data_IF_141406521061
#
_entry.id   IF_141406521061
#
_cell.length_a   1.000
_cell.length_b   1.000
_cell.length_c   1.000
_cell.angle_alpha   90.00
_cell.angle_beta   90.00
_cell.angle_gamma   90.00
#
_symmetry.space_group_name_H-M   'P 1'
#
loop_
_entity.id
_entity.type
_entity.pdbx_description
1 polymer ?
#
# COMPACT_ATOMS: atom_id res chain seq x y z
N UNK A 1 -8.11 29.71 -7.34
CA UNK A 1 -7.18 29.92 -5.77
C UNK A 1 -6.87 28.70 -5.22
N UNK A 2 -6.19 27.76 -5.01
CA UNK A 2 -6.22 26.33 -4.93
C UNK A 2 -5.04 26.47 -3.89
N UNK A 3 -6.19 26.05 -2.43
CA UNK A 3 -5.13 26.47 -1.33
C UNK A 3 -4.45 24.68 -1.01
N UNK A 4 -3.10 25.06 -1.72
CA UNK A 4 -1.98 24.08 -1.28
C UNK A 4 -2.33 23.94 0.30
N UNK A 5 -2.76 23.64 0.78
CA UNK A 5 -2.67 23.19 2.63
C UNK A 5 -1.60 22.28 2.58
N UNK A 6 -0.20 23.09 3.37
CA UNK A 6 0.99 22.69 3.32
C UNK A 6 1.02 21.80 4.43
N UNK A 7 1.35 20.39 4.85
CA UNK A 7 1.34 19.77 5.84
C UNK A 7 2.45 20.28 6.61
N UNK A 8 2.08 20.93 7.16
CA UNK A 8 3.36 21.47 8.48
C UNK A 8 2.61 20.28 9.28
N UNK A 9 3.65 19.34 9.03
CA UNK A 9 4.03 18.35 10.49
C UNK A 9 4.91 18.89 10.86
N UNK A 10 4.36 19.53 12.37
CA UNK A 10 5.10 20.52 13.48
C UNK A 10 5.51 18.45 14.67
N UNK A 11 6.06 17.86 14.36
CA UNK A 11 6.86 17.26 15.18
C UNK A 11 7.65 18.06 15.83
N UNK A 12 7.15 18.34 16.89
CA UNK A 12 8.15 18.78 17.95
C UNK A 12 8.30 17.56 18.38
N UNK A 13 9.40 16.85 18.00
CA UNK A 13 10.23 16.15 18.77
C UNK A 13 10.87 17.03 19.73
N UNK A 14 10.59 16.72 20.89
CA UNK A 14 11.76 17.25 22.27
C UNK A 14 12.50 16.68 22.38
N UNK A 15 13.18 16.58 21.25
CA UNK A 15 14.70 15.86 21.77
C UNK A 15 15.30 16.64 22.88
N UNK A 16 15.74 15.67 24.01
CA UNK A 16 16.12 15.84 25.12
C UNK A 16 17.93 16.04 24.36
N UNK A 17 17.87 17.66 24.17
CA UNK A 17 18.59 18.29 23.16
C UNK A 17 20.32 17.97 23.25
N UNK A 18 21.03 17.51 22.53
CA UNK A 18 22.88 17.39 22.49
C UNK A 18 23.27 18.48 24.02
N UNK A 19 22.10 19.55 24.02
CA UNK A 19 22.73 20.49 25.45
C UNK A 19 23.20 19.85 26.99
N UNK A 20 22.63 18.50 27.32
CA UNK A 20 23.09 18.38 28.62
C UNK A 20 24.58 17.67 28.37
N UNK A 21 24.57 16.67 27.01
CA UNK A 21 25.87 16.16 26.80
C UNK A 21 26.97 16.73 26.52
N UNK A 22 26.59 17.91 25.56
CA UNK A 22 27.56 19.08 25.34
C UNK A 22 28.07 19.38 26.55
N UNK A 23 27.47 20.13 27.52
CA UNK A 23 27.66 20.85 28.82
C UNK A 23 28.91 19.36 29.55
N UNK A 24 28.22 18.40 29.65
CA UNK A 24 28.89 16.97 30.54
C UNK A 24 30.41 17.09 29.71
N UNK A 25 30.10 17.22 27.89
CA UNK A 25 31.28 16.49 27.31
C UNK A 25 32.20 17.27 27.66
N UNK A 26 31.89 18.64 27.92
CA UNK A 26 33.25 20.19 28.14
C UNK A 26 33.55 20.15 29.16
N UNK A 27 32.77 19.44 30.38
CA UNK A 27 33.47 19.67 32.17
C UNK A 27 34.27 18.39 32.01
N UNK A 28 34.36 16.87 31.33
CA UNK A 28 35.21 16.11 31.00
C UNK A 28 36.43 16.60 30.37
N UNK A 29 36.31 17.71 29.61
CA UNK A 29 37.33 17.86 28.49
C UNK A 29 38.15 18.41 29.57
N UNK A 30 37.73 19.85 30.00
CA UNK A 30 38.52 20.33 30.86
C UNK A 30 39.01 20.04 32.21
N UNK A 31 38.42 18.66 32.76
CA UNK A 31 39.31 17.84 33.79
C UNK A 31 40.16 17.36 32.95
N UNK A 32 40.37 17.06 31.85
CA UNK A 32 41.07 16.16 31.18
C UNK A 32 42.66 16.78 30.62
N UNK A 33 42.05 18.02 30.67
CA UNK A 33 43.40 19.19 30.63
C UNK A 33 44.10 19.53 31.82
N UNK A 34 43.37 19.91 32.80
CA UNK A 34 44.17 19.75 33.97
C UNK A 34 44.70 18.59 34.12
N UNK A 35 44.65 17.78 33.99
CA UNK A 35 44.77 16.18 34.72
C UNK A 35 46.02 16.35 34.01
N UNK A 36 46.43 16.78 32.34
CA UNK A 36 47.30 16.38 31.22
C UNK A 36 48.32 17.56 32.04
N UNK A 37 48.46 18.70 32.62
CA UNK A 37 49.29 19.55 33.03
C UNK A 37 49.45 19.16 34.01
N UNK A 38 49.20 18.81 34.99
CA UNK A 38 49.30 18.45 36.21
C UNK A 38 50.48 17.47 35.98
N UNK A 39 50.11 16.04 34.84
CA UNK A 39 51.07 15.03 34.75
C UNK A 39 52.46 15.34 33.88
N UNK A 40 52.18 16.76 32.79
CA UNK A 40 53.47 17.18 32.23
C UNK A 40 54.32 18.16 33.41
N UNK A 41 53.53 18.69 34.14
CA UNK A 41 54.56 19.36 35.44
C UNK A 41 55.47 18.40 36.04
N UNK A 42 54.52 17.18 36.61
CA UNK A 42 55.01 16.19 37.10
C UNK A 42 56.41 15.62 36.15
N UNK A 43 56.25 15.53 34.94
CA UNK A 43 57.07 14.69 34.48
C UNK A 43 58.24 15.38 33.98
N UNK A 44 58.16 16.77 34.38
CA UNK A 44 59.64 17.54 34.13
C UNK A 44 60.40 17.66 35.31
N UNK A 45 59.20 17.76 36.49
CA UNK A 45 60.47 17.33 37.58
C UNK A 45 61.19 16.10 37.98
N UNK A 46 60.54 15.18 37.21
CA UNK A 46 60.91 13.59 37.44
C UNK A 46 62.21 13.67 36.51
N UNK A 47 62.30 14.18 35.11
CA UNK A 47 63.40 14.66 34.43
C UNK A 47 64.22 15.89 34.64
N UNK A 48 64.39 16.34 35.55
CA UNK A 48 64.61 16.83 36.07
C UNK A 48 66.03 16.38 37.31
N UNK A 49 65.64 15.55 37.63
CA UNK A 49 66.34 14.30 38.41
C UNK A 49 66.08 13.69 40.19
N UNK A 50 64.42 14.72 40.29
CA UNK A 50 63.56 14.05 41.03
C UNK A 50 62.58 12.75 40.82
N UNK A 51 62.63 12.43 41.84
CA UNK A 51 61.46 11.22 41.92
C UNK A 51 60.60 10.91 43.03
N UNK A 52 59.49 9.95 42.57
CA UNK A 52 58.13 9.98 43.15
C UNK A 52 58.41 8.81 44.02
N UNK A 53 58.36 9.62 45.66
CA UNK A 53 58.31 9.12 47.06
C UNK A 53 57.24 8.16 47.66
N UNK A 54 56.31 9.05 47.02
CA UNK A 54 54.78 8.55 47.80
C UNK A 54 54.09 8.07 46.61
N UNK A 55 52.75 7.34 46.49
CA UNK A 55 51.68 7.56 46.00
C UNK A 55 50.68 6.78 46.73
N UNK A 56 49.65 7.42 47.05
CA UNK A 56 48.50 7.09 48.07
C UNK A 56 47.32 7.72 47.37
N UNK A 57 45.94 6.85 47.85
CA UNK A 57 44.88 6.77 47.51
C UNK A 57 44.16 8.65 48.36
N UNK A 58 43.58 9.04 47.54
CA UNK A 58 42.94 10.25 48.03
C UNK A 58 41.11 9.98 47.56
N UNK A 59 40.08 10.45 48.51
CA UNK A 59 38.79 10.33 48.22
C UNK A 59 38.51 10.15 46.91
N UNK A 60 38.38 11.09 46.07
CA UNK A 60 38.07 11.27 44.80
C UNK A 60 39.90 11.24 44.10
N UNK A 61 40.71 10.42 44.21
CA UNK A 61 41.86 9.92 43.17
C UNK A 61 43.29 9.67 43.85
N UNK A 62 44.19 10.04 43.58
CA UNK A 62 45.78 9.71 44.21
C UNK A 62 45.92 11.14 43.90
N UNK A 63 47.04 10.70 45.42
CA UNK A 63 47.94 11.97 45.71
C UNK A 63 49.53 11.59 45.24
N UNK A 64 50.31 12.22 44.76
CA UNK A 64 51.82 11.51 44.83
C UNK A 64 52.83 12.68 45.01
N UNK A 65 53.29 12.47 45.43
CA UNK A 65 54.52 12.78 46.60
C UNK A 65 56.18 12.63 46.11
N UNK A 66 56.73 13.72 45.33
CA UNK A 66 57.98 13.82 45.29
C UNK A 66 59.04 13.88 46.79
N UNK A 67 60.38 13.05 46.03
CA UNK A 67 61.33 13.40 46.78
C UNK A 67 61.29 14.39 47.61
N UNK A 68 61.25 15.68 47.20
CA UNK A 68 61.57 17.25 47.76
C UNK A 68 60.19 17.60 48.89
N UNK A 69 59.24 16.56 49.23
CA UNK A 69 58.26 16.69 49.53
C UNK A 69 57.34 17.31 48.82
N UNK A 70 57.20 18.17 47.51
CA UNK A 70 56.02 18.73 46.77
C UNK A 70 55.16 17.63 46.76
N UNK A 71 54.25 17.84 46.55
CA UNK A 71 52.85 17.18 46.63
C UNK A 71 51.97 17.78 45.17
N UNK A 72 51.11 16.50 44.52
CA UNK A 72 50.34 16.68 43.14
C UNK A 72 49.29 15.87 43.35
N UNK A 73 47.98 16.50 43.04
CA UNK A 73 46.65 16.30 43.74
C UNK A 73 46.38 15.17 42.17
N UNK A 74 45.70 14.17 41.63
CA UNK A 74 45.11 13.49 40.44
C UNK A 74 43.70 13.32 41.24
N UNK A 75 42.90 14.22 40.55
CA UNK A 75 41.34 13.66 40.76
C UNK A 75 40.64 13.35 39.67
N UNK A 76 39.76 12.16 39.96
CA UNK A 76 38.48 11.54 39.14
C UNK A 76 37.64 12.73 39.27
N UNK A 77 36.43 12.04 38.24
CA UNK A 77 35.42 13.05 38.09
C UNK A 77 34.10 12.52 39.09
N UNK A 78 33.32 13.28 39.19
CA UNK A 78 32.04 13.40 39.37
C UNK A 78 31.27 12.37 38.59
N UNK A 79 30.12 11.63 38.99
CA UNK A 79 29.50 10.47 38.49
C UNK A 79 28.45 11.17 37.71
N UNK A 80 28.41 11.09 36.07
CA UNK A 80 27.16 11.89 35.19
C UNK A 80 25.97 11.48 36.19
N UNK A 81 25.60 13.11 35.82
CA UNK A 81 23.69 13.05 36.26
C UNK A 81 23.00 12.14 35.38
N UNK A 82 21.86 11.05 36.06
CA UNK A 82 20.66 10.27 35.01
C UNK A 82 20.12 11.30 33.74
N UNK A 83 20.35 10.57 33.07
CA UNK A 83 19.17 11.04 31.98
C UNK A 83 17.69 11.36 32.51
N UNK A 84 17.13 12.53 31.90
CA UNK A 84 15.49 12.50 32.00
C UNK A 84 14.97 11.22 31.26
N UNK A 85 13.70 11.09 32.02
CA UNK A 85 12.94 9.59 31.51
C UNK A 85 12.47 9.80 30.50
N UNK A 86 12.40 9.08 29.27
CA UNK A 86 11.81 9.51 27.96
C UNK A 86 10.52 9.32 27.80
N UNK A 87 9.62 10.08 26.99
CA UNK A 87 8.17 10.25 27.01
C UNK A 87 7.81 9.21 26.40
N UNK A 88 6.36 8.46 27.37
CA UNK A 88 6.03 6.93 27.21
C UNK A 88 4.51 7.21 26.62
N UNK A 89 4.16 6.46 25.55
CA UNK A 89 2.79 6.20 25.19
C UNK A 89 1.93 4.86 25.19
N UNK A 90 0.63 4.90 25.67
CA UNK A 90 -0.05 3.65 25.23
C UNK A 90 -1.67 4.02 24.28
N UNK A 91 -2.57 3.23 24.30
CA UNK A 91 -3.36 3.06 23.71
C UNK A 91 -4.44 2.68 24.65
N UNK A 92 -5.32 3.92 24.54
CA UNK A 92 -6.37 3.75 25.48
C UNK A 92 -7.74 2.97 24.67
N UNK A 93 -9.07 2.26 25.81
CA UNK A 93 -9.89 1.48 25.45
C UNK A 93 -11.33 1.98 24.20
N UNK A 94 -10.58 4.22 24.46
CA UNK A 94 -11.29 4.69 23.08
C UNK A 94 -10.78 4.57 21.50
N UNK A 95 -9.70 3.68 21.75
CA UNK A 95 -8.95 3.83 20.35
C UNK A 95 -7.67 4.75 20.38
N UNK A 96 -7.71 5.82 21.10
CA UNK A 96 -6.69 6.93 20.82
C UNK A 96 -5.01 6.68 21.88
N UNK A 97 -4.10 7.54 21.22
CA UNK A 97 -2.82 7.41 22.07
C UNK A 97 -3.27 8.63 22.93
N UNK A 98 -2.18 7.92 24.40
CA UNK A 98 -2.37 8.65 25.53
C UNK A 98 -0.64 8.83 25.88
N UNK A 99 -0.44 10.29 25.69
CA UNK A 99 1.02 10.58 26.35
C UNK A 99 0.69 10.48 27.70
N UNK A 100 1.51 9.65 28.95
CA UNK A 100 2.09 9.09 30.37
C UNK A 100 3.11 10.18 30.89
N UNK A 101 1.94 11.61 31.61
CA UNK A 101 3.33 12.03 32.31
C UNK A 101 4.15 11.19 33.28
N UNK A 102 5.12 12.33 33.41
CA UNK A 102 6.04 11.62 34.83
C UNK A 102 5.41 11.34 36.06
N UNK A 103 4.41 11.95 36.57
CA UNK A 103 3.63 11.69 37.19
C UNK A 103 2.19 10.44 37.55
N UNK A 104 2.33 10.13 36.27
CA UNK A 104 1.34 8.99 36.18
C UNK A 104 0.21 9.21 35.34
N UNK A 105 -0.06 10.43 35.33
CA UNK A 105 -1.44 10.76 34.48
C UNK A 105 -1.24 10.86 32.86
N UNK A 106 -2.62 10.51 32.32
CA UNK A 106 -2.51 10.25 31.51
C UNK A 106 -3.47 11.24 30.69
N UNK A 107 -2.96 11.58 29.52
CA UNK A 107 -3.09 12.53 28.12
C UNK A 107 -3.83 12.82 27.20
N UNK A 108 -4.90 12.43 26.82
CA UNK A 108 -5.13 11.92 25.77
C UNK A 108 -5.00 12.94 24.71
N UNK A 109 -4.71 12.16 23.28
CA UNK A 109 -4.10 13.04 22.17
C UNK A 109 -5.01 12.97 21.12
N UNK A 110 -4.93 13.59 20.31
CA UNK A 110 -5.73 13.79 18.48
C UNK A 110 -5.48 12.32 18.04
N UNK A 111 -4.61 11.80 18.06
CA UNK A 111 -4.28 10.49 17.26
C UNK A 111 -4.95 9.40 17.94
N UNK A 112 -5.25 8.62 16.74
CA UNK A 112 -6.53 6.98 17.49
C UNK A 112 -5.57 6.10 16.12
N UNK A 113 -5.13 5.22 17.23
CA UNK A 113 -4.31 4.00 17.13
C UNK A 113 -5.40 3.06 16.43
N UNK A 114 -6.21 2.66 16.53
CA UNK A 114 -7.24 1.22 15.95
C UNK A 114 -7.09 1.75 14.92
N UNK A 115 -6.72 0.63 14.02
CA UNK A 115 -6.68 0.44 12.74
C UNK A 115 -7.67 -0.34 12.29
N UNK A 116 -9.00 0.58 11.53
CA UNK A 116 -10.16 -0.56 11.14
C UNK A 116 -10.75 -0.89 10.11
N UNK A 117 -10.52 -2.33 9.73
CA UNK A 117 -10.38 -2.94 8.62
C UNK A 117 -11.69 -2.48 8.05
N UNK A 118 -11.70 -2.08 6.35
CA UNK A 118 -12.63 -1.90 5.72
C UNK A 118 -13.49 -3.25 5.85
N UNK A 119 -14.68 -3.18 5.57
CA UNK A 119 -15.94 -4.36 5.61
C UNK A 119 -16.79 -4.15 4.49
N UNK A 120 -17.86 -5.04 3.87
CA UNK A 120 -18.63 -5.20 2.98
C UNK A 120 -19.92 -5.22 4.12
N UNK A 121 -21.12 -4.76 3.56
CA UNK A 121 -22.32 -4.41 4.19
C UNK A 121 -23.87 -3.96 3.43
N UNK A 122 -24.78 -5.02 3.33
CA UNK A 122 -25.95 -5.02 2.01
C UNK A 122 -24.77 -4.18 0.65
N UNK A 123 -23.75 -4.99 0.01
CA UNK A 123 -23.41 -5.01 -0.98
C UNK A 123 -22.94 -3.90 -1.14
N UNK A 124 -21.98 -2.95 0.10
CA UNK A 124 -21.03 -1.74 -0.24
C UNK A 124 -20.04 -1.73 0.94
N UNK A 125 -18.83 -1.04 0.08
CA UNK A 125 -17.94 -0.92 0.71
C UNK A 125 -18.16 -0.06 2.00
N UNK A 126 -17.59 -0.10 3.03
CA UNK A 126 -17.84 0.46 4.33
C UNK A 126 -16.45 1.46 5.13
N UNK A 127 -16.72 1.97 5.13
CA UNK A 127 -14.77 2.17 5.82
C UNK A 127 -15.17 3.49 7.68
N UNK A 128 -14.08 3.23 8.27
CA UNK A 128 -14.44 3.67 9.37
C UNK A 128 -14.11 5.73 8.98
N UNK A 129 -14.89 5.82 9.89
CA UNK A 129 -14.84 7.72 9.80
C UNK A 129 -14.35 7.65 11.17
N UNK A 130 -13.28 8.59 11.47
CA UNK A 130 -12.61 8.69 12.51
C UNK A 130 -13.48 9.92 13.42
N UNK A 131 -13.68 10.93 12.44
CA UNK A 131 -14.84 12.18 12.86
C UNK A 131 -15.45 11.73 13.41
N UNK A 132 -16.50 10.90 13.27
CA UNK A 132 -18.03 10.51 13.19
C UNK A 132 -17.99 9.44 14.43
N UNK A 133 -17.14 8.37 14.47
CA UNK A 133 -16.83 7.34 15.08
C UNK A 133 -17.68 6.25 15.03
N UNK A 134 -17.96 5.81 13.50
CA UNK A 134 -18.48 5.04 13.06
C UNK A 134 -18.19 4.67 11.70
N UNK A 135 -18.70 3.75 11.22
CA UNK A 135 -18.31 3.20 9.81
C UNK A 135 -19.28 3.70 8.88
N UNK A 136 -18.92 4.19 7.50
CA UNK A 136 -19.71 5.11 6.54
C UNK A 136 -19.73 4.45 5.53
N UNK A 137 -20.76 4.36 4.76
CA UNK A 137 -21.06 3.87 3.16
C UNK A 137 -20.35 4.22 1.77
N UNK A 138 -19.37 3.42 1.38
CA UNK A 138 -18.54 4.20 0.05
C UNK A 138 -19.55 3.63 -1.06
N UNK A 139 -18.55 3.33 -1.81
CA UNK A 139 -18.81 2.58 -3.33
C UNK A 139 -19.64 1.64 -3.81
N UNK A 140 -20.24 0.76 -4.28
CA UNK A 140 -20.61 -0.67 -4.24
C UNK A 140 -19.56 -1.50 -4.30
N UNK A 141 -19.76 -2.77 -3.47
CA UNK A 141 -18.77 -3.64 -3.57
C UNK A 141 -18.60 -4.65 -5.20
N UNK A 142 -19.59 -4.62 -5.65
CA UNK A 142 -19.40 -5.47 -6.75
C UNK A 142 -19.97 -4.28 -7.79
N UNK A 143 -19.41 -4.06 -8.86
CA UNK A 143 -19.47 -3.52 -9.63
C UNK A 143 -21.06 -4.36 -10.96
N UNK A 144 -21.60 -2.93 -12.02
CA UNK A 144 -22.87 -3.54 -12.65
C UNK A 144 -22.43 -4.91 -13.34
N UNK A 145 -23.83 -5.70 -13.21
CA UNK A 145 -23.42 -6.92 -14.19
C UNK A 145 -23.25 -5.91 -16.14
N UNK A 146 -22.65 -6.04 -17.20
CA UNK A 146 -22.74 -6.12 -18.24
C UNK A 146 -24.09 -6.02 -18.99
N UNK A 147 -23.78 -5.35 -20.41
CA UNK A 147 -25.25 -5.42 -21.32
C UNK A 147 -25.13 -6.95 -21.71
N UNK A 148 -26.15 -7.65 -21.73
CA UNK A 148 -26.15 -8.56 -22.64
C UNK A 148 -25.61 -8.40 -24.26
N UNK A 149 -25.01 -9.77 -24.65
CA UNK A 149 -24.49 -9.59 -25.73
C UNK A 149 -25.52 -9.71 -27.13
N UNK A 150 -25.53 -8.98 -28.56
CA UNK A 150 -26.58 -9.24 -29.44
C UNK A 150 -26.46 -10.53 -29.87
N UNK A 151 -27.90 -10.44 -29.80
CA UNK A 151 -28.44 -12.01 -30.48
C UNK A 151 -27.52 -12.09 -32.13
N UNK A 152 -27.73 -13.57 -32.73
CA UNK A 152 -26.91 -13.85 -33.67
C UNK A 152 -27.57 -13.84 -35.19
N UNK A 153 -26.72 -13.71 -36.26
CA UNK A 153 -27.56 -13.28 -37.37
C UNK A 153 -28.08 -15.18 -38.09
N UNK A 154 -29.11 -15.49 -38.62
CA UNK A 154 -29.39 -16.65 -39.11
C UNK A 154 -29.56 -16.70 -40.73
N UNK A 155 -28.80 -17.36 -41.32
CA UNK A 155 -28.72 -17.87 -43.12
C UNK A 155 -30.26 -18.25 -43.74
N UNK A 156 -30.49 -17.63 -44.72
CA UNK A 156 -31.50 -18.25 -45.29
C UNK A 156 -31.25 -18.16 -46.82
N UNK A 157 -32.27 -18.16 -47.49
CA UNK A 157 -32.76 -18.60 -49.09
C UNK A 157 -33.18 -17.30 -49.74
N UNK A 158 -32.36 -16.76 -50.56
CA UNK A 158 -33.44 -16.19 -51.28
C UNK A 158 -33.87 -16.11 -52.67
N UNK A 159 -34.98 -15.59 -52.96
CA UNK A 159 -36.17 -16.13 -53.78
C UNK A 159 -35.82 -15.79 -55.55
N UNK A 160 -35.04 -15.04 -55.69
CA UNK A 160 -34.56 -14.47 -56.66
C UNK A 160 -33.62 -15.51 -57.76
N UNK A 161 -32.86 -16.04 -56.83
CA UNK A 161 -31.54 -16.56 -57.43
C UNK A 161 -31.38 -18.09 -56.90
N UNK A 162 -32.09 -18.38 -55.88
CA UNK A 162 -32.20 -20.21 -55.26
C UNK A 162 -30.73 -20.01 -54.31
N UNK A 163 -29.85 -19.23 -54.14
CA UNK A 163 -28.82 -19.20 -53.37
C UNK A 163 -29.21 -19.17 -51.59
N UNK A 164 -28.25 -19.70 -50.88
CA UNK A 164 -27.82 -19.22 -49.45
C UNK A 164 -27.73 -18.12 -49.20
N UNK A 165 -28.14 -17.01 -48.30
CA UNK A 165 -27.29 -16.15 -48.00
C UNK A 165 -27.37 -15.97 -46.14
N UNK A 166 -25.80 -15.83 -45.98
CA UNK A 166 -25.22 -16.04 -44.90
C UNK A 166 -24.39 -14.35 -44.63
N UNK A 167 -24.59 -14.55 -43.16
CA UNK A 167 -24.06 -13.01 -42.44
C UNK A 167 -22.79 -13.45 -42.46
N UNK A 168 -22.41 -11.88 -43.09
CA UNK A 168 -20.84 -11.68 -43.65
C UNK A 168 -20.61 -10.06 -42.39
N UNK A 169 -19.79 -10.39 -41.24
CA UNK A 169 -19.76 -9.33 -40.42
C UNK A 169 -18.36 -8.18 -40.76
N UNK A 170 -17.61 -9.09 -42.04
CA UNK A 170 -16.45 -7.85 -42.34
C UNK A 170 -16.99 -6.95 -43.65
N UNK A 171 -18.71 -7.13 -43.82
CA UNK A 171 -18.99 -6.22 -44.82
C UNK A 171 -19.23 -5.08 -43.82
N UNK A 172 -19.77 -4.03 -44.64
CA UNK A 172 -19.81 -2.44 -44.23
C UNK A 172 -19.28 -2.23 -42.56
N UNK A 173 -17.74 -2.15 -42.96
CA UNK A 173 -17.31 -1.51 -42.05
C UNK A 173 -17.19 -2.19 -40.49
N UNK A 174 -18.13 -3.61 -40.34
CA UNK A 174 -17.78 -4.23 -39.32
C UNK A 174 -19.32 -4.49 -38.62
N UNK A 175 -20.35 -3.71 -39.46
CA UNK A 175 -21.82 -3.30 -39.24
C UNK A 175 -22.52 -5.12 -39.73
N UNK A 176 -21.59 -5.47 -41.12
CA UNK A 176 -21.93 -6.73 -41.06
C UNK A 176 -23.34 -6.73 -42.68
N UNK A 177 -23.21 -7.43 -43.45
CA UNK A 177 -24.61 -7.51 -44.30
C UNK A 177 -24.31 -8.88 -44.59
N UNK A 178 -25.52 -9.64 -45.01
CA UNK A 178 -26.00 -10.71 -45.66
C UNK A 178 -25.63 -10.67 -47.11
N UNK A 179 -24.42 -11.81 -47.55
CA UNK A 179 -23.38 -12.25 -48.29
C UNK A 179 -24.06 -13.45 -49.22
N UNK A 180 -24.52 -13.48 -50.61
CA UNK A 180 -24.42 -14.40 -51.27
C UNK A 180 -23.28 -15.29 -51.31
N UNK A 181 -23.63 -16.61 -50.94
CA UNK A 181 -22.77 -17.05 -50.69
C UNK A 181 -22.35 -18.43 -51.79
N UNK A 182 -22.82 -18.13 -53.30
CA UNK A 182 -22.94 -18.27 -54.62
C UNK A 182 -23.29 -20.31 -54.50
N UNK A 183 -23.96 -20.58 -53.75
CA UNK A 183 -24.13 -21.72 -53.31
C UNK A 183 -26.00 -22.15 -53.31
N UNK A 184 -26.17 -22.51 -54.47
CA UNK A 184 -27.84 -22.57 -54.61
C UNK A 184 -28.51 -24.16 -53.49
N UNK A 185 -29.20 -23.81 -53.16
CA UNK A 185 -30.22 -24.08 -52.10
C UNK A 185 -31.30 -25.48 -52.44
N UNK A 186 -31.09 -25.47 -53.95
CA UNK A 186 -31.44 -26.46 -54.67
C UNK A 186 -31.02 -27.12 -55.19
N UNK A 187 -30.78 -28.53 -55.46
CA UNK A 187 -29.80 -29.30 -55.93
C UNK A 187 -30.40 -29.42 -57.67
N UNK A 188 -29.16 -29.90 -58.60
CA UNK A 188 -29.32 -29.33 -59.85
C UNK A 188 -29.75 -30.73 -60.91
N UNK A 189 -29.84 -31.56 -60.17
CA UNK A 189 -30.55 -32.79 -61.14
C UNK A 189 -31.19 -34.19 -60.31
N UNK A 190 -32.17 -34.07 -59.18
CA UNK A 190 -33.10 -34.96 -58.43
C UNK A 190 -31.92 -36.06 -57.56
N UNK A 191 -30.93 -36.56 -57.43
CA UNK A 191 -30.28 -37.22 -56.97
C UNK A 191 -29.23 -36.49 -55.96
N UNK A 192 -29.65 -35.17 -55.59
CA UNK A 192 -29.15 -34.42 -54.25
C UNK A 192 -30.23 -34.51 -53.06
N UNK A 193 -29.10 -34.40 -51.92
CA UNK A 193 -30.13 -33.25 -50.55
C UNK A 193 -30.75 -31.85 -51.27
N UNK A 194 -31.64 -31.51 -50.93
CA UNK A 194 -31.91 -30.21 -50.64
C UNK A 194 -33.05 -30.13 -49.93
N UNK A 195 -32.78 -28.19 -49.52
CA UNK A 195 -34.01 -27.71 -48.60
C UNK A 195 -35.08 -27.02 -49.38
N UNK A 196 -36.16 -27.01 -48.93
CA UNK A 196 -36.95 -26.30 -49.52
C UNK A 196 -38.21 -25.63 -47.90
N UNK A 197 -38.38 -24.68 -48.69
CA UNK A 197 -39.42 -23.96 -47.03
C UNK A 197 -40.86 -24.02 -47.09
N UNK A 198 -41.05 -25.20 -45.99
CA UNK A 198 -42.29 -25.63 -45.62
C UNK A 198 -43.41 -24.47 -45.27
N UNK A 199 -44.06 -24.02 -46.22
CA UNK A 199 -44.97 -22.37 -45.81
C UNK A 199 -46.00 -22.51 -44.37
N UNK A 200 -46.02 -24.32 -43.95
CA UNK A 200 -47.64 -24.38 -43.46
C UNK A 200 -47.25 -24.92 -41.79
N UNK A 201 -45.82 -24.85 -41.98
CA UNK A 201 -45.27 -25.10 -40.09
C UNK A 201 -44.31 -24.12 -39.71
N UNK A 202 -43.50 -23.71 -40.90
CA UNK A 202 -42.62 -22.70 -40.91
C UNK A 202 -41.03 -23.48 -40.70
N UNK A 203 -41.09 -24.51 -41.13
CA UNK A 203 -39.39 -25.15 -40.91
C UNK A 203 -38.93 -25.62 -42.16
N UNK A 204 -37.88 -26.17 -42.45
CA UNK A 204 -37.31 -26.55 -43.61
C UNK A 204 -37.76 -28.06 -44.34
N UNK A 205 -38.25 -28.42 -45.14
CA UNK A 205 -38.28 -29.57 -46.00
C UNK A 205 -36.94 -29.97 -46.42
N UNK A 206 -36.38 -31.34 -45.86
CA UNK A 206 -35.30 -31.96 -46.42
C UNK A 206 -35.77 -33.12 -47.40
N UNK A 207 -35.02 -32.62 -49.01
CA UNK A 207 -35.33 -33.48 -49.93
C UNK A 207 -34.55 -34.55 -50.09
N UNK A 208 -34.27 -36.20 -50.26
CA UNK A 208 -33.44 -36.87 -50.80
C UNK A 208 -34.37 -37.36 -52.09
N UNK A 209 -33.76 -37.20 -53.11
CA UNK A 209 -34.71 -37.45 -54.38
C UNK A 209 -36.16 -37.28 -54.69
N UNK A 210 -37.09 -38.27 -54.61
CA UNK A 210 -38.31 -37.75 -54.69
C UNK A 210 -39.01 -37.84 -53.19
N UNK A 211 -38.16 -38.08 -52.18
CA UNK A 211 -39.03 -37.91 -51.05
C UNK A 211 -38.66 -36.66 -50.09
N UNK A 212 -39.48 -36.45 -49.19
CA UNK A 212 -39.15 -35.16 -48.76
C UNK A 212 -39.84 -35.75 -47.47
N UNK A 213 -38.88 -34.59 -46.08
CA UNK A 213 -39.09 -35.10 -44.60
C UNK A 213 -39.22 -33.70 -44.25
N UNK A 214 -39.80 -33.85 -43.22
CA UNK A 214 -39.49 -32.30 -42.28
C UNK A 214 -38.68 -32.64 -41.63
N UNK A 215 -37.75 -31.26 -41.19
CA UNK A 215 -37.01 -31.23 -40.57
C UNK A 215 -36.63 -31.11 -39.31
N UNK A 216 -38.03 -29.83 -39.01
CA UNK A 216 -38.58 -29.53 -37.80
C UNK A 216 -37.64 -28.29 -37.37
N UNK A 217 -36.95 -28.12 -38.11
CA UNK A 217 -36.10 -26.62 -38.46
C UNK A 217 -36.58 -25.60 -38.88
N UNK A 218 -37.22 -24.17 -38.32
CA UNK A 218 -37.77 -23.44 -38.25
C UNK A 218 -36.56 -22.78 -39.49
N UNK A 219 -37.41 -22.07 -40.08
CA UNK A 219 -36.67 -21.04 -41.16
C UNK A 219 -37.22 -19.54 -41.08
N UNK A 220 -36.42 -18.69 -40.85
CA UNK A 220 -36.59 -17.00 -41.34
C UNK A 220 -36.40 -16.83 -42.83
N UNK A 221 -37.86 -16.33 -43.19
CA UNK A 221 -38.08 -15.60 -44.53
C UNK A 221 -37.46 -14.27 -44.46
N UNK A 222 -36.91 -14.27 -46.33
CA UNK A 222 -36.32 -13.16 -46.50
C UNK A 222 -36.64 -11.75 -45.87
N UNK A 223 -35.67 -10.82 -45.30
CA UNK A 223 -36.20 -10.19 -44.23
C UNK A 223 -36.27 -9.49 -43.21
N UNK A 224 -36.40 -11.22 -42.11
CA UNK A 224 -36.47 -11.09 -41.21
C UNK A 224 -35.64 -11.40 -39.89
#
# INVERSE_FOLDING_TARGET
>A
MMFLGALTLATTMSFVGCKDYDDDINAINERLDANDATLTAIQEKLKSGEWVQKVEPITNGIRVTLGSGTTYDITNGENGQNGKNGTVYEIGEDGYWYLIKEDGQKERTDKYALAHDPKIVDGYWMFWDATKGEYVKSIAAQGSTGDDGKDGHSPYINTSNNNWMVWDVTLKDGEGDFKDSGICAKGDNGTDIWYEPNSDTKTWWKHEGANATDTGISYLAEGT
#
